data_IF_544821716795
#
_entry.id   IF_544821716795
#
_cell.length_a   1.000
_cell.length_b   1.000
_cell.length_c   1.000
_cell.angle_alpha   90.00
_cell.angle_beta   90.00
_cell.angle_gamma   90.00
#
_symmetry.space_group_name_H-M   'P 1'
#
loop_
_entity.id
_entity.type
_entity.pdbx_description
1 polymer ?
#
# COMPACT_ATOMS: atom_id res chain seq x y z
N UNK A 1 -7.22 5.60 4.87
CA UNK A 1 -8.09 5.73 3.58
C UNK A 1 -7.81 4.63 2.52
N UNK A 2 -8.94 4.41 1.98
CA UNK A 2 -8.92 3.16 1.46
C UNK A 2 -8.07 3.24 0.09
N UNK A 3 -8.10 2.20 -0.34
CA UNK A 3 -6.93 1.66 -1.90
C UNK A 3 -7.82 0.26 -2.13
N UNK A 4 -7.68 0.39 -3.27
CA UNK A 4 -8.32 -1.05 -4.32
C UNK A 4 -6.87 -1.64 -5.12
N UNK A 5 -7.27 -2.89 -4.97
CA UNK A 5 -6.25 -3.53 -5.62
C UNK A 5 -6.55 -4.13 -7.16
N UNK A 6 -6.28 -3.58 -8.06
CA UNK A 6 -6.27 -3.94 -9.55
C UNK A 6 -6.14 -5.37 -10.19
N UNK A 7 -7.29 -5.50 -10.76
CA UNK A 7 -7.61 -6.78 -11.48
C UNK A 7 -8.20 -8.16 -10.76
N UNK A 8 -8.06 -8.07 -9.46
CA UNK A 8 -8.55 -9.28 -9.01
C UNK A 8 -9.54 -8.70 -7.25
N UNK A 9 -10.53 -9.69 -7.22
CA UNK A 9 -11.47 -9.84 -5.72
C UNK A 9 -10.79 -11.00 -5.50
N UNK A 10 -10.87 -10.43 -3.81
CA UNK A 10 -10.32 -12.03 -2.57
C UNK A 10 -9.73 -11.36 -1.77
N UNK A 11 -9.02 -12.11 -1.54
CA UNK A 11 -8.09 -12.07 0.01
C UNK A 11 -6.41 -11.81 -0.49
N UNK A 12 -6.00 -10.47 -0.34
CA UNK A 12 -4.66 -10.67 -0.92
C UNK A 12 -3.41 -9.75 0.04
N UNK A 13 -2.48 -10.31 0.66
CA UNK A 13 -1.51 -9.49 1.47
C UNK A 13 -0.14 -9.12 0.82
N UNK A 14 -0.32 -7.54 0.28
CA UNK A 14 1.12 -7.18 -0.04
C UNK A 14 1.95 -6.34 0.89
N UNK A 15 3.01 -6.96 0.74
CA UNK A 15 4.31 -6.61 1.54
C UNK A 15 5.24 -5.53 0.72
N UNK A 16 5.26 -4.39 1.54
CA UNK A 16 5.56 -2.93 1.04
C UNK A 16 7.03 -2.38 2.22
N UNK A 17 8.12 -1.92 2.00
CA UNK A 17 8.70 -1.73 2.77
C UNK A 17 9.11 0.46 1.94
N UNK A 18 8.53 1.14 1.96
CA UNK A 18 8.42 2.32 1.32
C UNK A 18 9.53 3.41 2.27
N UNK A 19 9.81 3.04 2.92
CA UNK A 19 11.18 3.55 3.53
C UNK A 19 12.05 3.63 3.06
N UNK A 20 12.59 2.73 2.13
CA UNK A 20 13.62 2.68 0.89
C UNK A 20 13.94 3.70 0.61
N UNK A 21 12.79 4.06 -0.55
CA UNK A 21 12.50 4.95 -1.35
C UNK A 21 11.81 6.13 -0.78
N UNK A 22 11.26 6.63 0.04
CA UNK A 22 10.80 7.45 0.83
C UNK A 22 10.99 7.29 2.59
N UNK A 23 12.08 8.30 2.87
CA UNK A 23 12.40 7.83 4.05
C UNK A 23 11.55 8.80 5.17
N UNK A 24 10.53 8.41 5.22
CA UNK A 24 9.76 9.81 6.45
C UNK A 24 9.83 8.67 8.01
N UNK A 25 9.03 9.54 8.49
CA UNK A 25 9.68 9.49 10.07
C UNK A 25 8.29 8.22 10.38
N UNK A 26 7.25 7.72 9.49
CA UNK A 26 6.56 6.69 9.21
C UNK A 26 6.71 5.47 8.90
N UNK A 27 7.66 5.26 8.17
CA UNK A 27 8.38 4.36 7.45
C UNK A 27 9.50 4.01 7.36
N UNK A 28 10.47 4.54 8.84
CA UNK A 28 11.55 4.16 9.38
C UNK A 28 11.55 3.81 10.61
N UNK A 29 12.29 3.03 11.44
CA UNK A 29 12.37 2.73 12.41
C UNK A 29 13.80 3.19 12.91
N UNK A 30 13.70 3.44 14.68
CA UNK A 30 14.97 3.78 15.46
C UNK A 30 15.70 4.71 14.52
N UNK A 31 17.04 5.20 15.01
CA UNK A 31 17.59 6.31 15.13
C UNK A 31 18.66 6.02 13.87
N UNK A 32 18.34 4.99 13.14
CA UNK A 32 19.46 4.11 12.22
C UNK A 32 18.35 4.03 10.98
N UNK A 33 17.28 4.97 10.96
CA UNK A 33 15.93 5.23 10.19
C UNK A 33 16.25 3.81 9.08
N UNK A 34 16.15 2.72 9.62
CA UNK A 34 15.90 1.42 9.04
C UNK A 34 14.00 1.16 8.41
N UNK A 35 14.34 0.69 7.42
CA UNK A 35 12.86 0.61 6.68
C UNK A 35 11.94 -0.34 7.56
N UNK A 36 10.46 0.59 7.79
CA UNK A 36 9.55 -0.50 8.43
C UNK A 36 8.87 -1.22 7.20
N UNK A 37 8.65 -2.65 7.12
CA UNK A 37 7.46 -3.39 6.39
C UNK A 37 6.42 -3.47 6.85
N UNK A 38 5.33 -3.09 5.68
CA UNK A 38 4.09 -2.56 6.04
C UNK A 38 3.46 -3.78 5.64
N UNK A 39 2.35 -4.65 6.15
CA UNK A 39 1.61 -5.75 5.59
C UNK A 39 0.06 -4.91 5.48
N UNK A 40 -0.20 -5.02 4.23
CA UNK A 40 -0.97 -4.77 3.34
C UNK A 40 -2.33 -5.70 3.17
N UNK A 41 -3.10 -5.26 3.49
CA UNK A 41 -4.27 -6.40 3.62
C UNK A 41 -5.46 -5.99 3.01
N UNK A 42 -5.62 -6.95 1.89
CA UNK A 42 -7.10 -6.18 1.13
C UNK A 42 -7.89 -7.51 1.08
N UNK A 43 -9.00 -6.80 1.77
CA UNK A 43 -10.13 -7.81 1.87
C UNK A 43 -11.32 -7.94 0.61
N UNK A 44 -12.10 -8.33 0.04
CA UNK A 44 -12.55 -8.30 -1.43
C UNK A 44 -11.92 -7.14 -1.99
N UNK A 45 -10.85 -6.95 -2.29
CA UNK A 45 -9.94 -6.37 -3.42
C UNK A 45 -9.77 -4.86 -2.62
N UNK A 46 -10.23 -4.63 -1.21
CA UNK A 46 -10.17 -2.99 -0.96
C UNK A 46 -9.17 -3.42 0.31
N UNK A 47 -8.19 -2.54 0.89
CA UNK A 47 -7.55 -2.43 2.34
C UNK A 47 -7.81 -0.58 2.74
N UNK A 48 -7.85 -0.76 3.78
CA UNK A 48 -7.54 0.49 4.56
C UNK A 48 -5.88 1.19 5.14
N UNK A 49 -5.91 2.03 5.17
CA UNK A 49 -4.02 2.20 5.06
C UNK A 49 -3.80 3.83 5.27
N UNK A 50 -3.33 4.25 6.03
CA UNK A 50 -2.83 5.54 5.98
C UNK A 50 -2.64 5.89 5.03
N UNK A 51 -2.79 7.62 5.29
CA UNK A 51 -2.69 9.06 4.21
C UNK A 51 -1.45 8.37 3.57
N UNK A 52 -0.23 8.81 3.88
CA UNK A 52 1.19 8.24 3.56
C UNK A 52 1.41 7.28 2.78
N UNK A 53 0.85 6.17 3.32
CA UNK A 53 0.94 4.50 3.01
C UNK A 53 -0.25 4.31 1.99
N UNK A 54 -1.01 5.27 1.98
CA UNK A 54 -1.59 5.21 0.24
C UNK A 54 -1.09 5.83 -0.66
N UNK A 55 -0.70 7.25 -0.60
CA UNK A 55 -0.06 7.77 -1.43
C UNK A 55 0.97 6.84 -2.09
N UNK A 56 2.05 6.55 -1.31
CA UNK A 56 2.78 5.63 -1.70
C UNK A 56 2.32 4.33 -2.80
N UNK A 57 0.78 3.68 -2.31
CA UNK A 57 1.26 2.68 -3.17
C UNK A 57 0.07 3.22 -4.78
N UNK A 58 -0.36 4.28 -4.34
CA UNK A 58 -1.00 4.71 -5.79
C UNK A 58 0.02 5.16 -6.50
N UNK A 59 1.02 6.09 -6.26
CA UNK A 59 2.23 6.45 -6.64
C UNK A 59 3.13 5.55 -7.62
N UNK A 60 3.00 4.15 -6.86
CA UNK A 60 3.88 3.20 -7.34
C UNK A 60 2.89 2.11 -8.21
N UNK A 61 2.25 2.63 -8.86
CA UNK A 61 0.79 1.74 -9.54
C UNK A 61 0.44 0.12 -8.44
N UNK A 62 0.83 0.22 -7.30
CA UNK A 62 0.50 -1.10 -6.66
C UNK A 62 -1.05 -1.30 -5.75
N UNK A 63 -1.57 -0.08 -6.17
CA UNK A 63 -3.18 0.30 -5.52
C UNK A 63 -4.00 1.44 -6.48
N UNK A 64 -5.07 1.63 -6.68
CA UNK A 64 -5.83 2.54 -7.52
C UNK A 64 -6.71 3.12 -6.48
N UNK A 65 -6.84 4.02 -6.71
CA UNK A 65 -8.08 5.04 -5.76
C UNK A 65 -9.40 4.29 -5.55
N UNK A 66 -9.78 4.25 -6.62
CA UNK A 66 -11.24 3.53 -6.79
C UNK A 66 -11.12 1.86 -7.50
N UNK A 67 -12.31 1.27 -7.43
CA UNK A 67 -12.15 -0.38 -7.92
C UNK A 67 -12.90 0.08 -9.23
N UNK A 68 -11.73 0.25 -10.34
CA UNK A 68 -11.73 -0.01 -11.57
C UNK A 68 -11.75 -1.41 -11.81
N UNK A 69 -13.00 -1.74 -12.29
CA UNK A 69 -12.84 -3.00 -12.74
C UNK A 69 -12.72 -2.70 -14.40
N UNK A 70 -11.70 -3.21 -14.37
CA UNK A 70 -10.79 -3.19 -16.54
C UNK A 70 -12.07 -4.64 -16.65
N UNK A 71 -12.39 -4.23 -17.48
CA UNK A 71 -12.69 -5.58 -18.41
C UNK A 71 -11.63 -6.52 -18.59
N UNK A 72 -11.38 -7.71 -18.31
CA UNK A 72 -9.91 -8.10 -19.50
C UNK A 72 -10.62 -8.41 -20.78
#
# INVERSE_FOLDING_TARGET
MKVYRPGSRGKHTLMVAPGVAHPISEFVEGKDRKPKQFNVVFVEGVAEVSENLGRYLLNNDLAKRSPIIVPE
#
